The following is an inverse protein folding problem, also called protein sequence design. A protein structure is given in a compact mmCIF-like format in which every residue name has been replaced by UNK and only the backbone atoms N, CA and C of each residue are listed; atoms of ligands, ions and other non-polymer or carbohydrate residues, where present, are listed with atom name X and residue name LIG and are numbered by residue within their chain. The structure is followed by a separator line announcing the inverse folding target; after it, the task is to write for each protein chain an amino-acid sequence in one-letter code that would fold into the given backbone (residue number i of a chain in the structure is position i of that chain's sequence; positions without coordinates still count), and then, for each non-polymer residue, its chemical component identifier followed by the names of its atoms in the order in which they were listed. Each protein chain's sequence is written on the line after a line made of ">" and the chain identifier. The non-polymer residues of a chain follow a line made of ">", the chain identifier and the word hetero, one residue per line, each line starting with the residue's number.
data_IF_728762571330
#
_entry.id   IF_728762571330
#
_cell.length_a   1.000
_cell.length_b   1.000
_cell.length_c   1.000
_cell.angle_alpha   90.00
_cell.angle_beta   90.00
_cell.angle_gamma   90.00
#
_symmetry.space_group_name_H-M   'P 1'
#
loop_
_entity.id
_entity.type
_entity.pdbx_description
1 polymer ?
#
# COMPACT_ATOMS: atom_id res chain seq x y z
N UNK A 1 -14.81 37.14 -17.12
CA UNK A 1 -14.90 35.75 -17.44
C UNK A 1 -14.98 35.46 -15.93
N UNK A 2 -16.26 35.05 -15.45
CA UNK A 2 -16.08 33.79 -13.95
C UNK A 2 -16.28 32.22 -14.59
N UNK A 3 -15.74 31.13 -13.73
CA UNK A 3 -15.67 30.30 -14.12
C UNK A 3 -15.48 29.74 -12.83
N UNK A 4 -16.48 28.30 -12.68
CA UNK A 4 -17.03 27.40 -11.49
C UNK A 4 -15.57 26.50 -11.90
N UNK A 5 -14.80 26.30 -10.96
CA UNK A 5 -13.62 25.14 -11.46
C UNK A 5 -13.69 24.36 -9.84
N UNK A 6 -13.52 23.01 -10.39
CA UNK A 6 -14.09 21.86 -9.55
C UNK A 6 -12.26 21.87 -9.37
N UNK A 7 -12.18 21.78 -8.16
CA UNK A 7 -10.74 20.77 -8.08
C UNK A 7 -11.15 19.38 -7.61
N UNK A 8 -10.72 18.67 -8.55
CA UNK A 8 -10.61 17.78 -8.48
C UNK A 8 -9.76 16.80 -6.97
N UNK A 9 -10.13 15.53 -6.62
CA UNK A 9 -9.33 14.34 -5.97
C UNK A 9 -8.14 15.34 -5.51
N UNK A 10 -7.27 14.50 -6.83
CA UNK A 10 -5.79 14.23 -6.98
C UNK A 10 -5.12 15.33 -6.77
N UNK A 11 -6.22 16.52 -6.71
CA UNK A 11 -5.02 18.14 -6.64
C UNK A 11 -4.49 18.17 -4.87
N UNK A 12 -5.33 17.00 -4.18
CA UNK A 12 -4.92 16.98 -2.55
C UNK A 12 -3.84 16.22 -2.33
N UNK A 13 -3.56 15.82 -3.42
CA UNK A 13 -1.97 15.09 -3.61
C UNK A 13 -0.55 15.45 -3.49
N UNK A 14 -0.11 14.91 -2.27
CA UNK A 14 1.87 15.84 -2.61
C UNK A 14 2.31 14.96 -3.75
N UNK A 15 2.96 16.01 -3.72
CA UNK A 15 4.21 15.73 -4.97
C UNK A 15 4.88 14.36 -5.01
N UNK A 16 5.25 13.91 -4.07
CA UNK A 16 5.31 12.44 -3.62
C UNK A 16 4.32 11.79 -4.07
N UNK A 17 3.56 11.76 -3.45
CA UNK A 17 1.72 10.96 -3.60
C UNK A 17 1.85 10.84 -4.67
N UNK A 18 1.31 11.74 -5.78
CA UNK A 18 1.22 11.96 -7.23
C UNK A 18 2.68 11.19 -7.60
N UNK A 19 3.57 11.17 -7.99
CA UNK A 19 4.48 10.64 -7.99
C UNK A 19 4.63 9.25 -8.13
N UNK A 20 4.24 8.49 -6.70
CA UNK A 20 3.70 7.31 -6.70
C UNK A 20 2.75 6.72 -7.25
N UNK A 21 1.92 7.41 -7.65
CA UNK A 21 0.47 7.21 -8.36
C UNK A 21 1.37 6.53 -10.26
N UNK A 22 1.80 7.78 -10.50
CA UNK A 22 2.32 7.66 -12.29
C UNK A 22 3.39 6.72 -11.80
N UNK A 23 4.17 5.97 -10.68
CA UNK A 23 4.68 5.14 -11.03
C UNK A 23 4.15 4.00 -10.84
N UNK A 24 3.18 3.80 -10.05
CA UNK A 24 2.32 2.54 -9.83
C UNK A 24 1.51 2.24 -11.09
N UNK A 25 1.36 2.89 -12.00
CA UNK A 25 0.21 2.88 -13.37
C UNK A 25 1.35 2.93 -14.24
N UNK A 26 2.33 3.09 -14.54
CA UNK A 26 3.68 2.92 -15.21
C UNK A 26 3.82 1.05 -15.18
N UNK A 27 3.68 0.86 -14.00
CA UNK A 27 3.83 -0.55 -13.53
C UNK A 27 2.88 -1.42 -13.72
N UNK A 28 1.66 -0.75 -14.44
CA UNK A 28 -0.09 -1.59 -14.40
C UNK A 28 -0.45 -2.09 -13.24
N UNK A 29 -0.03 -1.55 -11.99
CA UNK A 29 -0.82 -1.57 -10.47
C UNK A 29 0.38 -2.75 -10.14
N UNK A 30 1.42 -3.23 -10.85
CA UNK A 30 2.01 -4.32 -9.95
C UNK A 30 3.06 -3.92 -8.72
N UNK A 31 2.38 -3.94 -7.75
CA UNK A 31 3.27 -3.24 -6.33
C UNK A 31 4.71 -4.06 -6.45
N UNK A 32 4.73 -5.42 -6.84
CA UNK A 32 6.54 -5.97 -6.97
C UNK A 32 6.90 -5.57 -7.84
N UNK A 33 6.84 -5.29 -9.09
CA UNK A 33 7.27 -4.61 -9.86
C UNK A 33 8.07 -2.76 -9.83
N UNK A 34 6.92 -2.27 -9.14
CA UNK A 34 6.96 -1.24 -8.37
C UNK A 34 8.44 -1.25 -7.53
N UNK A 35 7.85 -1.95 -6.54
CA UNK A 35 8.72 -2.59 -4.98
C UNK A 35 10.51 -2.47 -5.65
N UNK A 36 10.54 -3.46 -6.68
CA UNK A 36 12.02 -3.30 -7.10
C UNK A 36 12.52 -2.00 -7.85
N UNK A 37 11.28 -1.20 -8.70
CA UNK A 37 11.86 -0.45 -9.43
C UNK A 37 12.51 1.25 -8.21
N UNK A 38 11.45 1.17 -6.71
CA UNK A 38 11.68 1.94 -5.86
C UNK A 38 12.75 1.63 -4.79
N UNK A 39 12.76 -0.03 -4.84
CA UNK A 39 13.79 -0.55 -3.82
C UNK A 39 13.35 -0.59 -2.32
N UNK A 40 11.67 -0.71 -2.59
CA UNK A 40 11.26 -0.58 -1.05
C UNK A 40 10.65 -2.40 -0.96
N UNK A 41 10.16 -1.93 0.27
CA UNK A 41 9.74 -3.27 1.05
C UNK A 41 7.78 -3.45 0.03
N UNK A 42 6.77 -4.60 -0.34
CA UNK A 42 6.23 -4.78 0.03
C UNK A 42 4.78 -4.06 0.81
N UNK A 43 5.41 -4.19 2.46
CA UNK A 43 4.52 -3.13 3.26
C UNK A 43 4.65 -1.97 3.05
N UNK A 44 5.82 -1.44 2.80
CA UNK A 44 6.19 0.11 2.84
C UNK A 44 5.32 0.89 1.33
N UNK A 45 5.22 -0.27 0.24
CA UNK A 45 4.78 0.25 -1.00
C UNK A 45 3.10 0.10 -0.73
N UNK A 46 2.70 -0.56 -0.11
CA UNK A 46 1.05 -0.35 0.49
C UNK A 46 0.44 -0.18 1.56
N UNK A 47 1.68 0.46 2.43
CA UNK A 47 1.06 1.62 3.27
C UNK A 47 1.12 3.04 2.53
N UNK A 48 1.68 2.90 1.67
CA UNK A 48 2.43 4.23 0.68
C UNK A 48 0.89 4.55 -0.07
N UNK A 49 0.63 3.70 -0.71
CA UNK A 49 -1.25 3.39 -1.72
C UNK A 49 -2.48 3.53 -0.71
N UNK A 50 -2.08 2.98 0.62
CA UNK A 50 -3.68 3.45 1.44
C UNK A 50 -3.34 4.50 2.29
N UNK A 51 -2.00 5.53 2.10
CA UNK A 51 -2.11 6.75 2.71
C UNK A 51 -2.94 7.81 1.34
N UNK A 52 -2.47 6.99 0.32
CA UNK A 52 -3.10 7.73 -0.92
C UNK A 52 -4.18 7.80 -1.25
N UNK A 53 -4.93 6.15 -0.96
CA UNK A 53 -6.16 6.36 -1.12
C UNK A 53 -7.07 6.99 -0.15
N UNK A 54 -6.16 7.13 1.31
CA UNK A 54 -7.28 8.31 2.03
C UNK A 54 -7.22 9.69 1.90
N UNK A 55 -5.82 10.18 1.00
CA UNK A 55 -5.85 11.85 0.79
C UNK A 55 -7.17 11.52 -0.50
N UNK A 56 -7.50 10.74 -1.48
CA UNK A 56 -8.01 11.03 -2.23
C UNK A 56 -9.83 10.41 -1.89
N UNK A 57 -9.76 10.44 -0.09
CA UNK A 57 -11.00 10.19 0.03
C UNK A 57 -11.80 8.79 0.24
N UNK A 58 -11.07 8.01 -0.27
CA UNK A 58 -11.52 6.19 0.18
C UNK A 58 -11.27 5.66 1.29
N UNK A 59 -11.90 4.83 1.84
CA UNK A 59 -11.93 4.47 3.13
C UNK A 59 -10.45 3.46 2.87
N UNK A 60 -9.68 3.32 3.84
CA UNK A 60 -8.82 2.23 4.10
C UNK A 60 -9.00 1.19 3.81
N UNK A 61 -8.35 -0.02 3.26
CA UNK A 61 -8.94 -1.22 3.12
C UNK A 61 -8.28 -1.44 4.18
N UNK A 62 -8.84 -2.08 5.39
CA UNK A 62 -8.27 -2.96 6.74
C UNK A 62 -7.26 -3.24 6.19
N UNK A 63 -5.70 -3.25 7.44
CA UNK A 63 -4.78 -3.89 7.09
C UNK A 63 -4.63 -5.94 6.64
N UNK A 64 -5.43 -6.28 5.87
CA UNK A 64 -5.41 -7.54 5.31
C UNK A 64 -3.92 -8.14 5.79
N UNK A 65 -3.85 -9.06 6.67
CA UNK A 65 -2.57 -9.59 6.63
C UNK A 65 -1.89 -10.47 5.65
N UNK A 66 -0.59 -9.29 5.47
CA UNK A 66 0.06 -9.79 4.14
C UNK A 66 0.81 -11.23 4.22
N UNK A 67 0.30 -12.46 3.94
CA UNK A 67 0.48 -13.54 3.93
C UNK A 67 2.30 -13.69 3.63
N UNK A 68 3.05 -12.90 2.85
CA UNK A 68 3.93 -13.20 1.83
C UNK A 68 4.75 -12.66 3.00
N UNK A 69 4.62 -11.33 3.96
CA UNK A 69 5.25 -10.41 4.72
C UNK A 69 5.35 -11.37 5.96
N UNK A 70 4.31 -12.27 6.44
CA UNK A 70 4.35 -13.29 7.76
C UNK A 70 5.36 -14.46 6.68
N UNK A 71 5.40 -14.25 5.56
CA UNK A 71 6.70 -15.44 5.55
C UNK A 71 8.21 -15.00 4.84
N UNK A 72 8.28 -13.80 4.91
CA UNK A 72 9.44 -13.00 4.85
C UNK A 72 9.89 -12.48 6.15
N UNK A 73 9.02 -12.87 7.31
CA UNK A 73 9.59 -12.65 8.49
C UNK A 73 9.89 -14.07 8.91
N UNK A 74 9.74 -14.90 8.52
CA UNK A 74 9.90 -16.48 9.06
C UNK A 74 11.17 -16.87 8.21
N UNK A 75 11.33 -16.62 7.04
CA UNK A 75 12.63 -16.41 6.23
C UNK A 75 13.94 -16.07 6.90
N UNK A 76 13.26 -14.68 7.76
CA UNK A 76 14.47 -13.79 8.48
C UNK A 76 15.10 -14.44 9.81
N UNK A 77 13.87 -15.11 10.13
CA UNK A 77 14.29 -15.49 11.57
C UNK A 77 13.90 -14.85 12.37
N UNK A 78 12.91 -13.62 12.28
CA UNK A 78 12.50 -12.37 13.33
C UNK A 78 11.08 -13.05 13.65
N UNK A 79 10.56 -14.03 13.43
CA UNK A 79 8.99 -14.67 13.90
C UNK A 79 9.42 -16.06 13.89
N UNK A 80 8.73 -17.50 14.72
CA UNK A 80 8.39 -18.19 14.80
C UNK A 80 7.22 -19.09 13.87
N UNK A 81 7.31 -20.22 13.29
CA UNK A 81 5.99 -20.56 12.34
C UNK A 81 5.11 -20.50 13.01
N UNK A 82 5.44 -20.42 14.60
CA UNK A 82 4.03 -20.94 15.35
C UNK A 82 3.27 -18.73 15.33
N UNK A 83 4.19 -18.30 15.83
CA UNK A 83 4.04 -16.86 16.23
C UNK A 83 3.05 -16.06 14.41
N UNK A 84 3.66 -17.16 13.46
CA UNK A 84 3.13 -16.44 11.61
C UNK A 84 1.88 -17.39 11.84
N UNK A 85 1.28 -18.00 12.05
CA UNK A 85 -0.08 -18.97 12.23
C UNK A 85 -0.81 -17.81 13.06
N UNK A 86 -0.35 -17.30 14.43
CA UNK A 86 -1.11 -16.40 15.44
C UNK A 86 -1.69 -15.45 14.45
N UNK A 87 -0.83 -14.67 13.71
CA UNK A 87 -0.87 -13.80 12.95
C UNK A 87 -1.61 -13.77 12.13
N UNK A 88 -1.83 -14.67 11.19
CA UNK A 88 -2.56 -15.33 9.91
C UNK A 88 -3.98 -15.85 10.09
N UNK A 89 -4.10 -16.38 11.18
CA UNK A 89 -5.17 -16.40 12.22
C UNK A 89 -6.09 -15.29 12.64
N UNK A 90 -5.30 -14.35 13.43
CA UNK A 90 -6.45 -13.10 13.92
C UNK A 90 -6.75 -12.16 12.57
N UNK A 91 -6.31 -12.34 11.33
CA UNK A 91 -6.75 -11.60 10.40
C UNK A 91 -8.31 -12.11 9.51
N UNK A 92 -9.07 -13.71 10.52
CA UNK A 92 -9.91 -14.13 9.77
C UNK A 92 -11.09 -14.57 10.82
N UNK A 93 -11.07 -13.34 11.88
CA UNK A 93 -12.36 -13.47 12.49
C UNK A 93 -13.09 -11.86 12.74
N UNK A 94 -13.97 -11.64 11.35
CA UNK A 94 -14.59 -10.53 11.28
C UNK A 94 -15.81 -10.49 9.77
#
# INVERSE_FOLDING_TARGET
>A
VRGTFYLDEFFKLSREQLNFVKLFIKNRGNLSDLGRELNLSYPTLRSRLNEIAKTLGYPAEEERIDKMEVLEKIEKGEITPQEAIKLLKGGGEQ
#
